data_IF_772286002335
#
_entry.id   IF_772286002335
#
_cell.length_a   1.000
_cell.length_b   1.000
_cell.length_c   1.000
_cell.angle_alpha   90.00
_cell.angle_beta   90.00
_cell.angle_gamma   90.00
#
_symmetry.space_group_name_H-M   'P 1'
#
loop_
_entity.id
_entity.type
_entity.pdbx_description
1 polymer ?
#
# COMPACT_ATOMS: atom_id res chain seq x y z
N UNK A 1 -20.70 -11.22 17.51
CA UNK A 1 -19.64 -11.91 16.42
C UNK A 1 -18.97 -12.55 17.27
N UNK A 2 -18.55 -14.04 17.01
CA UNK A 2 -17.62 -14.68 18.05
C UNK A 2 -16.12 -14.39 17.95
N UNK A 3 -15.64 -14.25 19.29
CA UNK A 3 -13.79 -14.36 19.34
C UNK A 3 -13.02 -14.75 18.54
N UNK A 4 -13.23 -16.33 18.30
CA UNK A 4 -12.59 -16.55 16.84
C UNK A 4 -12.85 -15.71 15.52
N UNK A 5 -14.06 -15.64 15.14
CA UNK A 5 -14.31 -14.98 14.17
C UNK A 5 -13.92 -13.40 13.77
N UNK A 6 -13.79 -12.82 15.12
CA UNK A 6 -13.05 -11.61 15.56
C UNK A 6 -11.32 -11.80 14.85
N UNK A 7 -10.98 -12.56 15.09
CA UNK A 7 -9.19 -13.11 15.45
C UNK A 7 -8.98 -13.45 14.03
N UNK A 8 -10.13 -14.27 13.19
CA UNK A 8 -9.45 -14.41 11.68
C UNK A 8 -9.63 -13.14 10.72
N UNK A 9 -10.64 -12.42 10.82
CA UNK A 9 -11.00 -10.97 10.41
C UNK A 9 -9.78 -10.12 10.94
N UNK A 10 -8.88 -9.99 11.79
CA UNK A 10 -7.96 -9.78 12.13
C UNK A 10 -6.45 -9.87 11.76
N UNK A 11 -6.41 -11.32 11.72
CA UNK A 11 -5.76 -11.90 10.81
C UNK A 11 -5.73 -11.66 9.33
N UNK A 12 -6.46 -11.45 8.72
CA UNK A 12 -7.08 -11.23 7.25
C UNK A 12 -6.50 -9.92 6.93
N UNK A 13 -6.99 -9.08 7.56
CA UNK A 13 -6.75 -7.42 7.23
C UNK A 13 -5.22 -7.29 7.97
N UNK A 14 -4.33 -8.00 8.88
CA UNK A 14 -3.37 -7.73 9.34
C UNK A 14 -2.00 -8.04 7.89
N UNK A 15 -2.61 -9.50 7.32
CA UNK A 15 -2.20 -9.44 6.00
C UNK A 15 -2.06 -8.66 5.10
N UNK A 16 -3.31 -7.89 4.97
CA UNK A 16 -3.49 -7.05 3.85
C UNK A 16 -2.74 -5.28 3.85
N UNK A 17 -3.12 -5.37 5.53
CA UNK A 17 -2.46 -4.09 5.56
C UNK A 17 -0.67 -4.15 5.22
N UNK A 18 -0.12 -5.57 5.41
CA UNK A 18 1.28 -5.79 5.21
C UNK A 18 1.41 -5.81 3.59
N UNK A 19 0.90 -6.26 2.84
CA UNK A 19 0.76 -6.59 1.70
C UNK A 19 0.77 -4.97 0.90
N UNK A 20 -0.24 -4.04 1.09
CA UNK A 20 -0.23 -2.65 0.71
C UNK A 20 0.86 -1.81 1.50
N UNK A 21 2.20 -2.12 2.69
CA UNK A 21 3.08 -1.19 2.76
C UNK A 21 4.54 -1.96 1.72
N UNK A 22 4.42 -3.12 1.70
CA UNK A 22 5.38 -3.76 0.77
C UNK A 22 4.88 -3.31 -0.73
N UNK A 23 3.98 -3.01 -1.02
CA UNK A 23 3.75 -2.52 -2.39
C UNK A 23 4.11 -1.24 -2.24
N UNK A 24 3.81 -0.60 -1.66
CA UNK A 24 4.36 1.30 -1.30
C UNK A 24 5.44 1.30 -1.49
N UNK A 25 6.33 0.42 -0.69
CA UNK A 25 8.15 0.15 -0.36
C UNK A 25 8.16 0.35 -1.99
N UNK A 26 8.05 -0.82 -2.56
CA UNK A 26 8.26 -1.29 -3.95
C UNK A 26 8.18 -0.25 -4.97
N UNK A 27 6.89 0.28 -5.22
CA UNK A 27 6.81 1.75 -5.68
C UNK A 27 7.19 3.05 -5.54
N UNK A 28 7.96 3.13 -3.86
CA UNK A 28 8.69 3.91 -3.36
C UNK A 28 10.05 3.95 -3.70
N UNK A 29 10.58 2.64 -3.76
CA UNK A 29 11.99 2.68 -4.13
C UNK A 29 12.11 2.80 -5.55
N UNK A 30 11.53 2.29 -6.67
CA UNK A 30 11.31 2.93 -8.06
C UNK A 30 11.23 4.28 -8.35
N UNK A 31 10.30 4.95 -6.98
CA UNK A 31 10.16 6.70 -7.38
C UNK A 31 11.68 7.21 -6.98
N UNK A 32 12.67 6.61 -5.92
CA UNK A 32 13.73 7.21 -5.10
C UNK A 32 14.51 6.30 -6.31
N UNK A 33 14.71 5.61 -7.12
CA UNK A 33 15.79 5.24 -7.80
C UNK A 33 15.21 6.08 -9.28
N UNK A 34 14.39 7.05 -9.55
CA UNK A 34 14.09 7.58 -10.80
C UNK A 34 14.46 9.18 -10.56
N UNK A 35 15.48 9.33 -9.83
CA UNK A 35 15.63 10.81 -9.65
C UNK A 35 17.14 11.12 -10.24
N UNK A 36 17.20 10.20 -11.50
CA UNK A 36 17.85 10.85 -12.79
C UNK A 36 17.66 11.78 -13.12
N UNK A 37 17.76 12.89 -14.21
CA UNK A 37 17.49 13.60 -14.73
C UNK A 37 16.87 13.35 -16.50
N UNK A 38 15.24 13.77 -16.17
CA UNK A 38 14.25 13.69 -17.28
C UNK A 38 13.51 12.48 -17.80
N UNK A 39 13.59 11.69 -17.22
CA UNK A 39 12.37 10.91 -17.05
C UNK A 39 10.80 11.27 -16.93
N UNK A 40 10.55 11.86 -16.56
CA UNK A 40 9.11 12.99 -16.26
C UNK A 40 8.00 12.62 -16.99
N UNK A 41 8.14 11.90 -18.29
CA UNK A 41 6.89 11.34 -19.18
C UNK A 41 7.45 10.59 -20.50
N UNK A 42 8.68 9.81 -20.31
CA UNK A 42 8.86 8.65 -21.25
C UNK A 42 8.22 7.37 -20.95
N UNK A 43 6.42 7.44 -21.71
CA UNK A 43 6.03 6.10 -22.25
C UNK A 43 6.67 6.21 -23.64
N UNK A 44 7.87 5.26 -23.44
CA UNK A 44 8.61 4.86 -24.64
C UNK A 44 8.22 4.03 -25.30
N UNK A 45 7.66 4.82 -26.48
CA UNK A 45 7.27 3.97 -27.77
C UNK A 45 8.67 3.01 -28.20
N UNK A 46 9.03 2.43 -27.31
CA UNK A 46 10.01 1.23 -27.93
C UNK A 46 9.67 -0.41 -28.05
N UNK A 47 10.29 -0.63 -28.87
CA UNK A 47 9.66 -2.31 -29.73
C UNK A 47 9.32 -3.56 -28.29
N UNK A 48 9.47 -3.38 -27.08
CA UNK A 48 9.65 -4.08 -26.29
C UNK A 48 8.30 -3.79 -24.85
N UNK A 49 7.16 -3.00 -25.32
CA UNK A 49 6.05 -3.02 -24.84
C UNK A 49 6.42 -2.17 -23.61
N UNK A 50 6.31 -0.93 -24.25
CA UNK A 50 6.57 0.43 -22.87
C UNK A 50 5.31 0.29 -22.09
N UNK A 51 5.53 -0.21 -20.82
CA UNK A 51 4.35 0.25 -19.54
C UNK A 51 4.21 1.57 -19.53
N UNK A 52 2.82 2.15 -19.30
CA UNK A 52 3.02 3.76 -19.23
C UNK A 52 3.13 3.57 -17.30
N UNK A 53 3.21 2.45 -16.38
CA UNK A 53 3.53 2.79 -15.16
C UNK A 53 5.02 2.81 -15.18
N UNK A 54 5.72 2.97 -15.82
CA UNK A 54 7.20 3.36 -15.63
C UNK A 54 7.39 4.61 -15.72
N UNK A 55 7.03 5.32 -15.39
CA UNK A 55 6.84 6.86 -14.78
C UNK A 55 7.48 7.23 -13.39
N UNK A 56 8.36 8.31 -12.81
CA UNK A 56 8.58 9.02 -11.91
C UNK A 56 7.12 9.00 -11.08
N UNK A 57 6.34 9.95 -11.76
CA UNK A 57 4.95 10.68 -11.15
C UNK A 57 4.29 9.62 -10.96
N UNK A 58 4.25 8.65 -11.76
CA UNK A 58 3.29 7.10 -11.45
C UNK A 58 3.42 6.62 -10.32
N UNK A 59 4.81 6.21 -10.11
CA UNK A 59 5.51 5.54 -9.20
C UNK A 59 5.20 6.60 -7.28
N UNK A 60 5.36 7.55 -7.89
CA UNK A 60 5.01 8.69 -7.10
C UNK A 60 3.79 8.75 -6.15
N UNK A 61 2.70 8.57 -7.05
CA UNK A 61 1.33 8.48 -6.97
C UNK A 61 1.00 7.10 -6.34
N UNK A 62 1.54 6.34 -6.98
CA UNK A 62 1.13 4.87 -6.08
C UNK A 62 1.81 4.30 -5.07
N UNK A 63 2.88 4.91 -5.11
CA UNK A 63 3.16 5.21 -3.38
C UNK A 63 2.50 5.73 -2.21
N UNK A 64 2.28 6.90 -2.85
CA UNK A 64 0.93 7.44 -1.96
C UNK A 64 -0.23 7.26 -1.92
N UNK A 65 -0.90 6.39 -2.74
CA UNK A 65 -2.10 5.74 -2.87
C UNK A 65 -2.13 4.51 -2.00
N UNK A 66 -0.67 3.72 -2.05
CA UNK A 66 -0.52 2.88 -1.08
C UNK A 66 -0.71 2.77 -0.06
N UNK A 67 0.25 3.85 0.18
CA UNK A 67 0.67 4.36 2.11
C UNK A 67 -0.82 4.48 2.43
N UNK A 68 -1.44 5.98 1.96
CA UNK A 68 -2.28 5.93 2.38
C UNK A 68 -3.47 5.41 2.80
N UNK A 69 -3.73 4.01 1.90
CA UNK A 69 -4.89 2.75 1.99
C UNK A 69 -4.25 2.05 3.44
N UNK A 70 -3.04 1.69 3.48
CA UNK A 70 -2.21 0.79 4.11
C UNK A 70 -2.48 2.12 5.63
N UNK A 71 -2.15 3.22 6.02
CA UNK A 71 -2.39 4.04 6.94
C UNK A 71 -3.46 3.78 7.34
N UNK A 72 -4.91 4.55 6.85
CA UNK A 72 -6.23 4.00 7.04
C UNK A 72 -6.48 2.63 7.50
N UNK A 73 -5.94 1.51 6.98
CA UNK A 73 -6.48 0.24 7.41
C UNK A 73 -5.67 0.24 8.98
N UNK A 74 -4.63 0.89 9.05
CA UNK A 74 -4.21 0.58 10.79
C UNK A 74 -4.99 1.24 11.29
N UNK A 75 -5.15 2.55 11.48
CA UNK A 75 -6.10 3.18 11.85
C UNK A 75 -7.06 2.69 12.35
N UNK A 76 -8.61 2.05 11.30
CA UNK A 76 -9.30 1.26 11.63
C UNK A 76 -9.29 0.21 12.34
N UNK A 77 -7.93 -0.84 11.79
CA UNK A 77 -7.45 -1.88 12.73
C UNK A 77 -7.58 -1.79 14.27
N UNK A 78 -6.96 -0.57 14.73
CA UNK A 78 -6.36 -0.17 15.77
C UNK A 78 -7.98 -0.11 16.57
N UNK A 79 -8.74 0.82 15.61
CA UNK A 79 -9.89 1.21 16.23
C UNK A 79 -11.05 0.39 16.76
N UNK A 80 -10.99 -0.73 15.61
CA UNK A 80 -11.75 -1.79 15.83
C UNK A 80 -11.21 -2.89 17.18
N UNK A 81 -9.96 -2.95 17.30
CA UNK A 81 -9.25 -3.99 18.21
C UNK A 81 -9.98 -2.88 20.01
N UNK A 82 -9.64 -1.91 19.16
CA UNK A 82 -9.20 -0.69 20.72
C UNK A 82 -11.10 -0.56 21.69
N UNK A 83 -12.06 -1.42 20.30
CA UNK A 83 -13.12 -0.81 20.64
C UNK A 83 -14.01 -2.42 20.87
N UNK A 84 -13.25 -3.30 20.46
CA UNK A 84 -13.24 -5.12 20.97
C UNK A 84 -13.32 -5.34 22.24
N UNK A 85 -11.90 -4.96 22.39
CA UNK A 85 -11.45 -5.13 23.72
C UNK A 85 -11.61 -4.87 25.46
N UNK A 86 -12.30 -3.83 25.68
CA UNK A 86 -13.22 -3.25 26.65
C UNK A 86 -14.12 -4.04 27.08
N UNK A 87 -14.72 -4.81 25.91
CA UNK A 87 -16.13 -5.86 26.38
C UNK A 87 -15.58 -7.38 26.74
N UNK A 88 -13.78 -7.60 26.81
CA UNK A 88 -13.23 -8.62 27.52
C UNK A 88 -13.32 -8.91 28.83
N UNK A 89 -13.26 -7.79 29.53
CA UNK A 89 -13.49 -8.38 30.91
C UNK A 89 -14.49 -8.57 31.65
#
# INVERSE_FOLDING_TARGET
>A
MTKAGFVLNAVLASVGIVAFVVLAGVFGYKWLERDEPNDAYSCGSGTRGGTCFSGETTNMVLTCVFAGIAVIGIVLFVKSVRSHWPNVR
#
